data_IF_577819747785
#
_entry.id   IF_577819747785
#
_cell.length_a   1.000
_cell.length_b   1.000
_cell.length_c   1.000
_cell.angle_alpha   90.00
_cell.angle_beta   90.00
_cell.angle_gamma   90.00
#
_symmetry.space_group_name_H-M   'P 1'
#
loop_
_entity.id
_entity.type
_entity.pdbx_description
1 polymer ?
#
# COMPACT_ATOMS: atom_id res chain seq x y z
N UNK A 1 -46.58 12.18 34.54
CA UNK A 1 -46.29 11.71 33.43
C UNK A 1 -44.75 12.37 33.45
N UNK A 2 -43.43 11.64 33.40
CA UNK A 2 -42.26 11.48 33.68
C UNK A 2 -41.34 11.14 32.12
N UNK A 3 -40.67 12.17 31.66
CA UNK A 3 -39.99 11.61 30.64
C UNK A 3 -39.37 9.98 31.04
N UNK A 4 -39.31 9.18 30.05
CA UNK A 4 -38.57 7.93 30.01
C UNK A 4 -37.04 8.64 29.27
N UNK A 5 -35.76 8.48 29.94
CA UNK A 5 -34.85 8.04 29.22
C UNK A 5 -34.29 6.78 28.90
N UNK A 6 -34.14 6.60 27.91
CA UNK A 6 -33.09 5.07 27.42
C UNK A 6 -31.86 5.34 27.68
N UNK A 7 -31.88 3.96 28.63
CA UNK A 7 -30.33 3.07 28.91
C UNK A 7 -29.57 3.30 28.01
N UNK A 8 -28.31 3.46 28.37
CA UNK A 8 -27.03 3.34 28.19
C UNK A 8 -27.03 1.81 27.12
N UNK A 9 -26.72 1.81 25.70
CA UNK A 9 -26.34 0.67 25.08
C UNK A 9 -24.71 0.34 25.22
N UNK A 10 -24.48 -1.36 25.94
CA UNK A 10 -23.26 -1.59 26.07
C UNK A 10 -22.76 -1.52 24.30
N UNK A 11 -21.43 -1.16 24.17
CA UNK A 11 -20.75 -1.29 23.13
C UNK A 11 -20.29 -2.73 23.50
N UNK A 12 -20.39 -3.86 22.48
CA UNK A 12 -19.30 -5.23 22.91
C UNK A 12 -17.53 -4.67 22.56
N UNK A 13 -16.95 -5.58 23.35
CA UNK A 13 -15.36 -5.77 22.71
C UNK A 13 -14.98 -6.90 21.43
N UNK A 14 -14.17 -5.62 20.53
CA UNK A 14 -13.81 -6.74 19.69
C UNK A 14 -14.21 -7.95 18.68
N UNK A 15 -14.36 -7.64 17.42
CA UNK A 15 -13.84 -8.62 16.62
C UNK A 15 -12.36 -8.49 15.88
N UNK A 16 -12.17 -9.85 15.99
CA UNK A 16 -10.20 -10.01 15.72
C UNK A 16 -9.69 -9.63 14.95
N UNK A 17 -8.52 -9.26 14.39
CA UNK A 17 -7.50 -9.23 13.26
C UNK A 17 -7.47 -10.38 12.28
N UNK A 18 -8.14 -10.93 11.65
CA UNK A 18 -7.64 -11.76 10.23
C UNK A 18 -6.34 -11.18 9.58
N UNK A 19 -5.36 -11.97 10.19
CA UNK A 19 -3.76 -11.67 8.84
C UNK A 19 -4.21 -11.58 7.77
N UNK A 20 -3.77 -10.87 6.84
CA UNK A 20 -4.03 -10.54 5.47
C UNK A 20 -2.68 -10.96 4.71
N UNK A 21 -2.82 -12.21 3.89
CA UNK A 21 -1.08 -12.40 3.92
C UNK A 21 -0.91 -11.19 2.17
N UNK A 22 0.24 -10.66 2.16
CA UNK A 22 0.48 -9.76 0.90
C UNK A 22 1.30 -10.21 -0.37
N UNK A 23 0.69 -10.32 -1.52
CA UNK A 23 1.28 -10.86 -2.81
C UNK A 23 1.44 -9.64 -3.55
N UNK A 24 2.33 -9.64 -4.57
CA UNK A 24 3.37 -10.10 -5.23
C UNK A 24 4.56 -9.31 -6.41
N UNK A 25 5.79 -9.62 -6.22
CA UNK A 25 6.66 -9.34 -6.78
C UNK A 25 7.43 -9.72 -8.36
N UNK A 26 8.22 -8.85 -8.51
CA UNK A 26 8.96 -8.89 -10.20
C UNK A 26 10.07 -9.56 -10.57
N UNK A 27 10.48 -9.79 -11.74
CA UNK A 27 10.91 -10.57 -12.91
C UNK A 27 12.63 -10.81 -13.06
N UNK A 28 12.83 -11.84 -13.44
CA UNK A 28 13.88 -11.99 -14.88
C UNK A 28 14.48 -13.42 -14.61
N UNK A 29 14.38 -13.97 -15.97
CA UNK A 29 14.56 -14.71 -16.54
C UNK A 29 14.66 -16.46 -15.47
N UNK A 30 14.69 -17.73 -16.36
CA UNK A 30 15.89 -18.80 -16.84
C UNK A 30 14.55 -20.01 -16.79
N UNK A 31 14.48 -21.01 -18.01
CA UNK A 31 13.32 -21.78 -18.26
C UNK A 31 13.96 -23.39 -17.76
N UNK A 32 13.03 -23.90 -17.79
CA UNK A 32 12.73 -25.32 -17.25
C UNK A 32 12.52 -25.89 -15.33
N UNK A 33 10.94 -25.54 -15.00
CA UNK A 33 10.56 -27.10 -14.69
C UNK A 33 8.68 -26.84 -14.00
N UNK A 34 8.41 -27.84 -13.82
CA UNK A 34 7.13 -27.73 -13.90
C UNK A 34 6.67 -27.28 -12.37
N UNK A 35 5.03 -26.94 -12.24
CA UNK A 35 4.40 -25.69 -10.87
C UNK A 35 4.92 -26.61 -9.40
N UNK A 36 5.60 -25.84 -8.63
CA UNK A 36 4.90 -25.20 -6.93
C UNK A 36 4.11 -24.27 -7.90
N UNK A 37 2.99 -23.98 -7.01
CA UNK A 37 2.38 -22.45 -7.50
C UNK A 37 2.57 -21.30 -6.91
N UNK A 38 3.97 -20.96 -5.86
CA UNK A 38 4.62 -19.83 -5.80
C UNK A 38 5.50 -19.69 -6.92
N UNK A 39 5.51 -18.55 -7.62
CA UNK A 39 6.70 -18.26 -8.01
C UNK A 39 7.79 -18.14 -7.24
N UNK A 40 8.98 -18.82 -7.82
CA UNK A 40 10.31 -18.81 -6.81
C UNK A 40 10.91 -17.73 -6.03
N UNK A 41 10.64 -16.47 -6.66
CA UNK A 41 10.63 -14.99 -6.32
C UNK A 41 9.70 -14.22 -5.50
N UNK A 42 8.64 -14.63 -5.13
CA UNK A 42 7.81 -13.84 -4.41
C UNK A 42 7.13 -14.81 -3.03
N UNK A 43 7.61 -13.90 -1.96
CA UNK A 43 7.41 -13.89 -0.52
C UNK A 43 6.32 -13.05 0.05
N UNK A 44 4.79 -14.26 0.11
CA UNK A 44 4.06 -13.56 0.77
C UNK A 44 4.16 -13.27 2.71
N UNK A 45 4.31 -12.23 3.00
CA UNK A 45 4.23 -11.67 4.39
C UNK A 45 3.54 -11.13 5.30
N UNK A 46 3.76 -11.37 6.24
CA UNK A 46 2.52 -10.88 8.04
C UNK A 46 2.74 -9.58 8.56
N UNK A 47 3.70 -8.82 7.90
CA UNK A 47 4.53 -7.52 7.93
C UNK A 47 4.26 -6.56 7.11
N UNK A 48 3.83 -5.03 7.73
CA UNK A 48 4.26 -4.10 6.70
C UNK A 48 5.11 -3.83 6.16
N UNK A 49 5.11 -3.10 4.83
CA UNK A 49 6.52 -2.24 4.31
C UNK A 49 7.80 -2.07 4.96
N UNK A 50 7.40 -1.43 6.16
CA UNK A 50 8.65 -1.24 6.87
C UNK A 50 8.94 -2.29 8.16
N UNK A 51 8.89 -3.38 7.80
CA UNK A 51 8.66 -4.23 8.63
C UNK A 51 7.78 -4.52 10.01
N UNK A 52 6.79 -3.49 10.02
CA UNK A 52 5.78 -3.75 11.35
C UNK A 52 4.98 -4.50 11.43
N UNK A 53 4.43 -5.58 12.35
CA UNK A 53 2.57 -6.16 12.58
C UNK A 53 2.15 -5.31 13.28
N UNK A 54 1.04 -5.12 12.95
CA UNK A 54 -0.31 -4.35 13.90
C UNK A 54 -1.05 -6.00 14.21
N UNK A 55 -0.19 -7.21 13.68
CA UNK A 55 -1.23 -8.05 14.18
C UNK A 55 -0.82 -9.09 15.44
N UNK A 56 -1.41 -9.43 16.60
CA UNK A 56 -1.42 -10.10 17.92
C UNK A 56 -0.80 -11.68 17.38
N UNK A 57 0.43 -12.11 18.31
CA UNK A 57 1.03 -11.34 19.40
C UNK A 57 1.84 -10.21 19.00
N UNK A 58 2.20 -9.61 17.68
CA UNK A 58 2.99 -8.89 17.11
C UNK A 58 2.51 -7.86 16.95
N UNK A 59 2.85 -7.06 17.24
CA UNK A 59 2.63 -5.42 18.26
C UNK A 59 4.45 -4.39 17.67
N UNK A 60 4.43 -4.19 16.53
CA UNK A 60 5.53 -3.60 16.22
C UNK A 60 6.20 -4.46 15.79
N UNK A 61 7.95 -4.12 15.20
CA UNK A 61 9.07 -4.57 14.21
C UNK A 61 9.09 -5.89 14.66
N UNK A 62 8.68 -6.78 13.64
CA UNK A 62 9.00 -8.16 13.20
C UNK A 62 10.00 -8.65 12.46
N UNK A 63 10.34 -7.34 11.11
CA UNK A 63 11.38 -7.86 10.08
C UNK A 63 12.04 -6.51 10.25
N UNK A 64 13.44 -6.73 9.24
CA UNK A 64 14.47 -5.08 9.25
C UNK A 64 13.93 -4.51 8.80
N UNK A 65 13.54 -3.06 8.60
CA UNK A 65 13.41 -1.86 7.42
C UNK A 65 14.17 -2.32 6.18
N UNK A 66 13.26 -1.56 5.39
CA UNK A 66 13.83 -1.22 3.58
C UNK A 66 15.42 -0.80 4.11
N UNK A 67 16.17 -2.12 3.05
CA UNK A 67 17.84 -1.51 3.13
C UNK A 67 17.94 -0.68 1.78
N UNK A 68 18.88 0.30 1.25
CA UNK A 68 19.28 0.69 0.50
C UNK A 68 18.82 0.16 -1.09
N UNK A 69 18.87 -1.23 -0.81
CA UNK A 69 19.02 -1.93 -2.11
C UNK A 69 16.82 -2.24 -2.31
N UNK A 70 16.37 -2.11 -1.68
CA UNK A 70 14.88 -1.59 -1.39
C UNK A 70 13.91 -0.81 -1.60
N UNK A 71 13.43 -0.98 -2.91
CA UNK A 71 12.01 -0.01 -3.03
C UNK A 71 11.19 -0.87 -1.82
N UNK A 72 10.51 0.33 -2.11
CA UNK A 72 8.75 -0.01 -0.67
C UNK A 72 7.77 1.11 -1.79
N UNK A 73 6.51 0.44 -1.95
CA UNK A 73 5.50 1.43 -2.27
C UNK A 73 4.62 1.82 -1.17
N UNK A 74 4.13 2.65 -1.32
CA UNK A 74 3.37 4.20 -0.30
C UNK A 74 1.73 4.15 -1.47
N UNK A 75 1.12 3.91 -0.92
CA UNK A 75 -0.48 3.35 -1.17
C UNK A 75 -0.95 5.02 -0.77
N UNK A 76 -0.42 6.05 -1.31
CA UNK A 76 -0.56 7.13 -0.89
C UNK A 76 -2.06 7.90 -1.49
N UNK A 77 -2.82 8.66 -0.09
CA UNK A 77 -3.60 9.36 -0.57
C UNK A 77 -3.62 10.30 -1.55
N UNK A 78 -4.35 10.93 -2.71
CA UNK A 78 -4.42 11.41 -3.31
C UNK A 78 -4.44 13.20 -3.04
N UNK A 79 -4.78 13.54 -2.26
CA UNK A 79 -4.94 14.58 -1.43
C UNK A 79 -3.31 14.66 -0.43
N UNK A 80 -2.47 13.73 -0.12
CA UNK A 80 -1.41 14.41 0.66
C UNK A 80 -0.83 14.36 -0.65
N UNK A 81 -0.67 13.99 -1.54
CA UNK A 81 0.42 13.91 -2.89
C UNK A 81 0.41 15.63 -3.43
N UNK A 82 -1.08 16.01 -3.89
CA UNK A 82 -1.48 16.92 -4.61
C UNK A 82 -1.36 18.26 -3.21
N UNK A 83 -1.93 18.27 -2.11
CA UNK A 83 -2.19 19.64 -1.57
C UNK A 83 -0.86 19.87 -1.05
N UNK A 84 -0.86 21.25 -1.04
CA UNK A 84 0.65 21.94 -0.66
C UNK A 84 0.48 22.92 1.09
N UNK A 85 -0.86 22.49 1.62
CA UNK A 85 -0.84 23.11 2.68
C UNK A 85 -0.57 22.05 4.14
N UNK A 86 -1.13 20.85 3.58
CA UNK A 86 -0.52 20.21 4.95
C UNK A 86 -0.38 18.57 4.13
N UNK A 87 0.17 18.46 3.16
CA UNK A 87 0.49 17.59 2.30
C UNK A 87 1.00 16.25 3.28
N UNK A 88 2.59 15.79 2.94
CA UNK A 88 2.94 14.85 3.96
C UNK A 88 2.70 15.33 5.50
N UNK A 89 2.56 16.31 6.36
CA UNK A 89 2.35 16.54 7.51
C UNK A 89 0.80 16.09 8.21
N UNK A 90 0.07 15.89 7.74
CA UNK A 90 -1.34 16.28 7.26
C UNK A 90 -1.56 14.58 7.49
N UNK A 91 -0.29 13.59 7.78
CA UNK A 91 -0.98 12.25 7.06
C UNK A 91 -0.39 11.11 9.01
N UNK A 92 -1.76 10.46 8.91
CA UNK A 92 -1.47 9.56 9.84
C UNK A 92 -1.83 8.07 9.35
N UNK A 93 -2.11 7.03 9.99
CA UNK A 93 -2.10 5.63 10.14
C UNK A 93 -0.91 5.18 9.42
N UNK A 94 -1.04 4.31 8.51
CA UNK A 94 0.21 3.50 7.99
C UNK A 94 0.85 4.85 6.65
N UNK A 95 0.27 5.92 6.31
CA UNK A 95 1.17 7.21 5.40
C UNK A 95 1.71 7.93 6.29
N UNK A 96 1.29 7.80 7.58
CA UNK A 96 2.08 8.38 8.47
C UNK A 96 3.18 8.14 9.03
N UNK A 97 2.92 6.88 9.26
CA UNK A 97 4.10 6.02 9.82
C UNK A 97 5.19 5.93 8.33
N UNK A 98 5.18 5.63 7.06
CA UNK A 98 5.73 6.09 6.02
C UNK A 98 6.43 7.44 6.17
N UNK A 99 5.84 8.23 5.90
CA UNK A 99 6.45 9.42 6.43
C UNK A 99 7.14 10.10 7.17
N UNK A 100 6.92 9.74 8.47
CA UNK A 100 7.87 9.55 9.33
C UNK A 100 9.25 9.13 8.94
N UNK A 101 8.68 7.82 8.65
CA UNK A 101 10.07 6.64 8.17
C UNK A 101 10.96 7.51 7.17
N UNK A 102 10.60 8.28 6.14
CA UNK A 102 10.61 8.77 4.87
C UNK A 102 11.68 9.81 5.71
N UNK A 103 11.40 10.70 6.55
CA UNK A 103 11.81 11.99 7.38
C UNK A 103 11.07 12.84 6.21
N UNK A 104 9.90 13.10 6.03
CA UNK A 104 9.03 14.28 5.66
C UNK A 104 7.70 14.40 6.46
N UNK A 105 7.39 13.66 7.42
CA UNK A 105 5.92 13.84 8.18
C UNK A 105 6.47 15.27 8.68
N UNK A 106 7.40 16.42 8.58
CA UNK A 106 7.17 17.70 8.41
C UNK A 106 6.96 18.61 7.35
N UNK A 107 6.95 17.93 6.42
CA UNK A 107 7.01 18.40 5.01
C UNK A 107 5.16 18.97 4.82
N UNK A 108 5.15 20.06 4.49
CA UNK A 108 3.84 20.37 3.93
C UNK A 108 3.53 19.78 2.14
N UNK A 109 4.56 19.40 1.74
CA UNK A 109 4.54 19.12 -0.13
C UNK A 109 5.39 17.87 -0.30
N UNK A 110 4.62 16.82 -1.11
CA UNK A 110 5.79 16.40 -1.57
C UNK A 110 7.01 17.16 -2.47
N UNK A 111 8.00 16.33 -2.71
CA UNK A 111 9.22 16.74 -3.97
C UNK A 111 8.05 17.10 -5.54
N UNK A 112 8.50 18.33 -6.08
CA UNK A 112 8.10 18.66 -7.47
C UNK A 112 7.85 17.80 -8.27
N UNK A 113 8.86 16.49 -8.41
CA UNK A 113 8.91 15.35 -9.28
C UNK A 113 7.97 14.67 -9.17
N UNK A 114 7.18 14.24 -7.95
CA UNK A 114 6.49 13.44 -7.65
C UNK A 114 4.94 14.17 -7.23
N UNK A 115 4.58 15.39 -7.40
CA UNK A 115 3.44 15.77 -7.55
C UNK A 115 3.12 16.05 -8.87
N UNK A 116 4.11 16.63 -9.72
CA UNK A 116 3.89 16.51 -11.38
C UNK A 116 3.91 15.12 -12.26
N UNK A 117 4.25 13.65 -11.54
CA UNK A 117 4.50 12.53 -11.97
C UNK A 117 3.10 12.02 -11.45
N UNK A 118 2.19 12.21 -10.60
CA UNK A 118 0.99 11.88 -10.05
C UNK A 118 -0.16 12.82 -9.63
N UNK A 119 -0.62 12.82 -11.30
CA UNK A 119 -1.66 13.88 -11.40
C UNK A 119 -3.09 13.58 -11.59
N UNK A 120 -3.44 11.84 -11.22
CA UNK A 120 -4.84 11.01 -11.30
C UNK A 120 -4.40 10.04 -10.46
N UNK A 121 -5.52 9.34 -9.84
CA UNK A 121 -5.36 7.62 -9.54
C UNK A 121 -4.83 7.33 -10.83
N UNK A 122 -3.92 5.73 -9.84
CA UNK A 122 -3.51 4.30 -10.77
C UNK A 122 -1.87 5.03 -11.48
N UNK A 123 -1.49 6.52 -10.61
CA UNK A 123 -0.09 6.79 -11.33
C UNK A 123 0.60 6.48 -10.05
N UNK A 124 2.04 6.15 -10.63
CA UNK A 124 2.96 6.25 -9.72
C UNK A 124 4.74 7.09 -10.10
N UNK A 125 5.24 7.40 -9.23
CA UNK A 125 6.44 7.55 -9.00
C UNK A 125 7.64 7.11 -7.85
N UNK A 126 8.61 6.97 -8.65
CA UNK A 126 9.38 6.11 -7.59
C UNK A 126 10.62 8.02 -7.29
N UNK A 127 10.87 7.60 -5.90
CA UNK A 127 11.71 8.59 -5.67
C UNK A 127 12.69 8.54 -4.59
N UNK A 128 14.11 8.92 -4.40
CA UNK A 128 14.56 8.22 -3.42
C UNK A 128 15.10 9.17 -2.62
N UNK A 129 14.38 9.10 -1.29
CA UNK A 129 14.68 10.23 -0.15
C UNK A 129 16.30 10.28 0.51
N UNK A 130 16.63 10.95 0.53
CA UNK A 130 18.16 10.80 1.41
C UNK A 130 18.78 12.37 1.99
N UNK A 131 19.52 12.54 3.07
CA UNK A 131 20.47 13.17 3.81
C UNK A 131 21.30 12.98 3.99
N UNK A 132 22.41 13.94 4.06
CA UNK A 132 23.74 13.73 4.33
C UNK A 132 24.08 12.94 5.41
N UNK A 133 24.73 11.96 5.56
CA UNK A 133 24.86 10.89 6.62
C UNK A 133 23.93 10.02 6.78
N UNK A 134 22.78 9.91 6.17
CA UNK A 134 22.18 8.73 6.00
C UNK A 134 21.37 7.75 5.15
N UNK A 135 21.63 6.81 5.61
CA UNK A 135 21.10 5.83 4.42
C UNK A 135 19.89 6.38 3.69
N UNK A 136 20.26 5.97 1.77
CA UNK A 136 19.05 6.15 1.09
C UNK A 136 17.87 5.47 1.32
N UNK A 137 16.66 6.02 0.96
CA UNK A 137 15.58 5.46 1.34
C UNK A 137 14.62 5.47 -0.09
N UNK A 138 14.49 4.57 -0.24
CA UNK A 138 13.70 4.33 -1.42
C UNK A 138 11.88 4.03 -1.42
N UNK A 139 11.31 4.67 -2.12
CA UNK A 139 10.23 4.43 -2.06
C UNK A 139 9.35 5.00 -3.71
N UNK A 140 8.28 3.74 -3.63
CA UNK A 140 7.54 4.20 -4.86
C UNK A 140 6.48 4.76 -4.16
N UNK A 141 5.73 6.32 -4.90
CA UNK A 141 4.57 6.81 -4.20
C UNK A 141 3.77 6.67 -5.48
N UNK A 142 2.45 5.69 -4.81
CA UNK A 142 1.28 5.62 -5.78
C UNK A 142 -0.04 5.78 -5.80
N UNK A 143 -0.92 5.94 -6.40
CA UNK A 143 -2.33 6.57 -5.74
C UNK A 143 -2.98 5.46 -6.20
N UNK A 144 -3.55 4.69 -5.22
CA UNK A 144 -4.65 3.66 -6.09
C UNK A 144 -6.17 4.58 -6.67
N UNK A 145 -7.03 3.50 -6.79
CA UNK A 145 -8.74 3.65 -6.58
C UNK A 145 -9.21 4.01 -5.51
N UNK A 146 -9.98 5.09 -5.34
CA UNK A 146 -10.78 5.05 -3.74
C UNK A 146 -12.23 4.63 -4.38
N UNK A 147 -12.15 3.07 -4.14
CA UNK A 147 -13.71 1.99 -4.63
C UNK A 147 -14.57 2.32 -3.12
N UNK A 148 -14.77 3.85 -2.28
CA UNK A 148 -15.64 4.39 -1.62
C UNK A 148 -16.52 5.84 -2.22
N UNK A 149 -16.26 5.67 -3.24
CA UNK A 149 -16.59 6.80 -4.69
C UNK A 149 -17.00 6.45 -5.53
N UNK A 150 -17.14 4.83 -5.56
CA UNK A 150 -17.63 4.12 -7.07
C UNK A 150 -18.26 2.50 -6.40
N UNK A 151 -19.29 2.82 -5.75
CA UNK A 151 -20.11 1.40 -4.29
C UNK A 151 -20.60 0.29 -5.85
N UNK A 152 -20.42 0.69 -7.14
CA UNK A 152 -20.90 0.11 -7.78
C UNK A 152 -19.70 -0.68 -8.97
N UNK A 153 -18.72 -0.91 -8.77
CA UNK A 153 -17.35 -1.26 -9.45
C UNK A 153 -17.27 -2.63 -9.25
N UNK A 154 -17.77 -3.20 -10.52
CA UNK A 154 -17.58 -4.83 -10.17
C UNK A 154 -16.04 -5.30 -10.46
N UNK A 155 -16.36 -6.59 -9.71
CA UNK A 155 -14.96 -7.34 -9.52
C UNK A 155 -14.15 -7.39 -10.39
N UNK A 156 -14.57 -7.23 -12.07
CA UNK A 156 -13.77 -6.92 -12.85
C UNK A 156 -13.19 -5.77 -13.46
N UNK A 157 -13.70 -5.11 -12.94
CA UNK A 157 -13.54 -3.54 -13.20
C UNK A 157 -12.25 -3.00 -12.28
N UNK A 158 -12.74 -3.81 -10.72
CA UNK A 158 -11.73 -3.35 -9.70
C UNK A 158 -10.15 -4.12 -10.12
N UNK A 159 -10.12 -5.33 -10.38
CA UNK A 159 -9.01 -6.17 -10.90
C UNK A 159 -8.31 -5.55 -12.03
N UNK A 160 -9.19 -4.72 -13.10
CA UNK A 160 -8.47 -3.99 -14.16
C UNK A 160 -7.98 -2.62 -13.61
N UNK A 161 -8.11 -1.88 -13.02
CA UNK A 161 -7.61 -1.05 -12.47
C UNK A 161 -6.72 -1.18 -11.40
N UNK A 162 -6.76 -1.94 -10.77
CA UNK A 162 -5.58 -2.17 -9.89
C UNK A 162 -4.41 -3.07 -10.52
N UNK A 163 -4.66 -3.59 -11.54
CA UNK A 163 -3.71 -3.93 -12.17
C UNK A 163 -2.90 -2.71 -13.31
N UNK A 164 -3.97 -2.09 -13.66
CA UNK A 164 -3.27 -0.95 -14.01
C UNK A 164 -1.97 -0.05 -12.94
N UNK A 165 -2.84 0.25 -11.90
CA UNK A 165 -1.96 0.93 -10.31
C UNK A 165 -0.85 -0.02 -10.83
N UNK A 166 -0.64 -1.50 -9.99
CA UNK A 166 0.81 -2.02 -9.83
C UNK A 166 1.64 -2.28 -11.31
N UNK A 167 0.97 -2.07 -12.83
CA UNK A 167 1.87 -1.94 -14.15
C UNK A 167 2.55 -0.74 -13.63
N UNK A 168 1.75 0.30 -12.99
CA UNK A 168 2.80 1.83 -13.36
C UNK A 168 3.43 1.30 -11.92
N UNK A 169 3.28 1.03 -10.95
CA UNK A 169 4.12 0.59 -9.56
C UNK A 169 5.93 -0.58 -10.24
N UNK A 170 5.47 -1.18 -11.15
CA UNK A 170 6.42 -1.85 -11.21
C UNK A 170 6.91 -1.52 -12.45
N UNK A 171 6.75 -0.66 -13.30
CA UNK A 171 7.55 0.04 -14.59
C UNK A 171 8.55 1.13 -13.25
N UNK A 172 8.10 1.59 -12.78
CA UNK A 172 8.87 2.71 -11.80
C UNK A 172 9.84 1.97 -11.20
N UNK A 173 9.81 0.82 -10.51
CA UNK A 173 10.94 -0.56 -9.88
C UNK A 173 11.81 -1.06 -11.05
N UNK A 174 11.07 -1.14 -12.11
CA UNK A 174 12.12 -1.60 -13.57
C UNK A 174 13.40 -0.52 -13.48
N UNK A 175 12.38 1.03 -13.79
CA UNK A 175 13.40 1.90 -13.54
C UNK A 175 14.21 2.76 -12.26
N UNK A 176 13.94 2.00 -11.54
CA UNK A 176 14.87 2.51 -10.31
C UNK A 176 16.16 1.51 -10.62
N UNK A 177 16.52 0.34 -10.67
CA UNK A 177 17.18 -0.69 -11.27
C UNK A 177 17.70 -0.97 -9.35
N UNK A 178 16.84 -1.10 -8.55
CA UNK A 178 16.63 -1.61 -7.36
C UNK A 178 16.17 -3.68 -7.26
N UNK A 179 16.88 -4.11 -6.50
CA UNK A 179 16.79 -5.63 -6.52
C UNK A 179 14.99 -6.29 -5.97
N UNK A 180 14.73 -5.32 -4.90
CA UNK A 180 13.87 -5.96 -3.65
C UNK A 180 12.85 -4.36 -3.95
N UNK A 181 11.31 -5.35 -4.21
CA UNK A 181 10.12 -4.58 -4.03
C UNK A 181 9.42 -4.91 -2.61
N UNK A 182 8.82 -3.99 -1.80
CA UNK A 182 7.86 -4.83 -1.37
C UNK A 182 6.48 -3.86 -1.21
N UNK A 183 5.33 -4.53 -1.27
CA UNK A 183 4.39 -3.82 -1.71
C UNK A 183 3.18 -3.97 -0.55
N UNK A 184 2.13 -3.14 -0.74
CA UNK A 184 1.25 -3.06 0.23
C UNK A 184 0.12 -3.09 -0.58
N UNK A 185 -1.25 -3.82 -0.07
CA UNK A 185 -2.70 -3.78 -1.41
C UNK A 185 -2.95 -2.72 -1.74
N UNK A 186 -3.02 -2.44 -3.06
CA UNK A 186 -3.20 -0.46 -3.23
C UNK A 186 -4.80 -0.94 -3.20
N UNK A 187 -5.24 0.45 -2.53
CA UNK A 187 -6.55 0.47 -2.46
C UNK A 187 -7.04 -0.76 -0.87
N UNK A 188 -6.48 -0.73 -0.54
CA UNK A 188 -6.40 -1.41 0.78
C UNK A 188 -7.29 -0.16 2.19
N UNK A 189 -7.40 -1.39 3.01
CA UNK A 189 -7.65 0.11 4.11
C UNK A 189 -9.50 0.69 4.20
N UNK A 190 -8.68 2.06 4.19
CA UNK A 190 -10.17 3.25 3.64
C UNK A 190 -10.62 3.01 2.59
N UNK A 191 -9.79 2.78 1.76
CA UNK A 191 -10.26 2.66 -0.06
C UNK A 191 -10.92 1.97 -0.67
N UNK A 192 -10.98 0.76 0.31
CA UNK A 192 -11.56 -0.60 -0.01
C UNK A 192 -12.83 -0.68 -0.47
N UNK A 193 -13.57 0.75 -0.07
CA UNK A 193 -14.79 0.77 0.06
C UNK A 193 -15.63 -0.25 0.32
N UNK A 194 -16.85 -0.88 -0.19
CA UNK A 194 -17.45 -1.80 -0.10
C UNK A 194 -16.82 -3.28 0.19
N UNK A 195 -15.66 -3.69 -0.37
CA UNK A 195 -14.99 -4.54 -0.51
C UNK A 195 -14.13 -4.91 0.79
N UNK A 196 -14.29 -3.85 1.44
CA UNK A 196 -13.95 -3.85 2.73
C UNK A 196 -14.52 -5.13 3.94
N UNK A 197 -16.06 -5.30 3.32
CA UNK A 197 -16.86 -6.35 3.85
C UNK A 197 -16.26 -7.97 3.81
N UNK A 198 -15.60 -7.57 2.64
CA UNK A 198 -15.21 -9.15 2.63
C UNK A 198 -13.73 -9.06 2.01
N UNK A 199 -12.65 -9.16 3.03
CA UNK A 199 -11.40 -8.89 2.98
C UNK A 199 -10.91 -10.17 1.86
N UNK A 200 -11.05 -11.61 2.39
CA UNK A 200 -10.77 -12.69 1.47
C UNK A 200 -11.31 -12.42 0.03
N UNK A 201 -12.21 -11.90 -0.73
CA UNK A 201 -12.11 -11.32 -1.83
C UNK A 201 -11.51 -10.06 -2.50
N UNK A 202 -11.49 -9.39 -1.91
CA UNK A 202 -10.41 -8.42 -1.82
C UNK A 202 -8.84 -8.94 -2.27
N UNK A 203 -8.87 -9.90 -1.20
CA UNK A 203 -7.31 -9.97 -1.63
C UNK A 203 -7.11 -11.17 -2.61
N UNK A 204 -8.25 -11.56 -3.17
CA UNK A 204 -7.87 -12.50 -4.33
C UNK A 204 -7.93 -11.48 -5.63
N UNK A 205 -9.07 -10.40 -5.25
CA UNK A 205 -8.96 -9.08 -6.46
C UNK A 205 -7.23 -8.61 -6.51
N UNK A 206 -6.98 -8.55 -5.04
CA UNK A 206 -5.40 -7.90 -5.39
C UNK A 206 -4.59 -9.12 -5.51
N UNK A 207 -4.71 -10.05 -5.68
CA UNK A 207 -3.20 -11.18 -6.20
C UNK A 207 -3.98 -11.49 -7.32
N UNK A 208 -4.82 -11.07 -8.22
CA UNK A 208 -5.13 -11.26 -9.51
C UNK A 208 -4.95 -9.86 -10.18
N UNK A 209 -4.70 -8.63 -9.66
CA UNK A 209 -4.74 -7.90 -10.66
C UNK A 209 -3.16 -6.99 -10.42
N UNK A 210 -2.12 -7.71 -9.46
CA UNK A 210 -0.52 -7.95 -9.33
C UNK A 210 -0.33 -8.50 -10.39
N UNK A 211 -1.13 -9.97 -10.83
CA UNK A 211 -0.66 -10.91 -11.50
C UNK A 211 -0.90 -10.46 -13.17
N UNK A 212 -2.12 -9.64 -13.43
CA UNK A 212 -2.40 -9.11 -14.51
C UNK A 212 -1.18 -7.76 -14.86
N UNK A 213 -1.02 -7.30 -13.73
CA UNK A 213 -0.30 -5.90 -13.71
C UNK A 213 1.39 -6.16 -14.39
N UNK A 214 1.72 -7.43 -13.97
CA UNK A 214 2.96 -7.65 -14.65
C UNK A 214 2.62 -8.69 -16.36
N UNK A 215 2.08 -8.50 -17.34
CA UNK A 215 1.39 -8.65 -18.68
C UNK A 215 1.86 -7.54 -19.21
#
# INVERSE_FOLDING_TARGET
>A
PAPVFPRPIAIPPSVEAMGLGASVLACCTSRDKPPNPTRPNVKVVHYGVLGNSSVAPAVGAVAREPDEETAFVDPAGMHHIQNTTDGPSGASGAAGAIYSWLGISTRKEFPPVVRQAITAPLLAKFYGYGEPGRPKRNCIHAVGVDFRTMPQTSRSEAVAQLAQAYCNILVQFCESGLRKLRLLPMSGGVFSGPWSLDMPAFSLITAEAVERGFE
#
